data_IF_486797235936
#
_entry.id   IF_486797235936
#
_cell.length_a   1.000
_cell.length_b   1.000
_cell.length_c   1.000
_cell.angle_alpha   90.00
_cell.angle_beta   90.00
_cell.angle_gamma   90.00
#
_symmetry.space_group_name_H-M   'P 1'
#
loop_
_entity.id
_entity.type
_entity.pdbx_description
1 polymer ?
#
# COMPACT_ATOMS: atom_id res chain seq x y z
N UNK A 1 -11.03 -16.47 15.35
CA UNK A 1 -11.61 -16.91 16.58
C UNK A 1 -11.85 -16.02 17.11
N UNK A 2 -12.00 -14.83 17.15
CA UNK A 2 -12.64 -13.77 18.01
C UNK A 2 -13.84 -13.55 18.07
N UNK A 3 -14.82 -13.91 16.85
CA UNK A 3 -15.81 -14.23 16.85
C UNK A 3 -16.62 -14.90 17.01
N UNK A 4 -15.87 -16.50 17.71
CA UNK A 4 -16.39 -17.50 18.36
C UNK A 4 -16.04 -16.92 20.18
N UNK A 5 -15.35 -16.27 20.55
CA UNK A 5 -15.12 -15.54 21.91
C UNK A 5 -16.09 -14.85 22.34
N UNK A 6 -16.68 -14.03 21.38
CA UNK A 6 -17.59 -12.81 21.28
C UNK A 6 -19.09 -13.55 21.45
N UNK A 7 -19.46 -14.62 20.41
CA UNK A 7 -20.69 -15.40 20.94
C UNK A 7 -20.76 -15.59 22.26
N UNK A 8 -19.91 -16.96 22.57
CA UNK A 8 -19.67 -17.71 23.50
C UNK A 8 -19.34 -16.60 24.66
N UNK A 9 -18.93 -15.18 24.96
CA UNK A 9 -19.17 -13.81 25.58
C UNK A 9 -20.62 -13.83 25.67
N UNK A 10 -21.62 -13.21 24.65
CA UNK A 10 -22.94 -12.89 24.79
C UNK A 10 -24.01 -14.44 25.44
N UNK A 11 -23.30 -15.53 25.05
CA UNK A 11 -24.57 -16.63 25.53
C UNK A 11 -23.65 -16.97 27.41
N UNK A 12 -22.64 -16.67 27.60
CA UNK A 12 -22.73 -16.61 29.05
C UNK A 12 -22.70 -15.74 30.03
N UNK A 13 -23.02 -13.94 29.63
CA UNK A 13 -23.47 -12.85 30.09
C UNK A 13 -24.66 -13.28 30.36
N UNK A 14 -25.12 -12.89 31.64
CA UNK A 14 -26.55 -12.89 32.61
C UNK A 14 -27.21 -11.35 32.19
N UNK A 15 -26.63 -11.00 31.74
CA UNK A 15 -27.31 -9.58 30.53
C UNK A 15 -27.57 -9.87 29.21
N UNK A 16 -27.38 -10.77 28.94
CA UNK A 16 -27.03 -11.32 27.29
C UNK A 16 -28.01 -12.08 26.79
N UNK A 17 -28.60 -11.94 25.54
CA UNK A 17 -29.72 -12.81 24.78
C UNK A 17 -29.95 -13.58 25.58
N UNK A 18 -31.16 -14.48 26.01
CA UNK A 18 -31.32 -15.26 26.40
C UNK A 18 -31.06 -16.65 25.15
N UNK A 19 -30.94 -17.51 25.44
CA UNK A 19 -30.39 -18.81 24.16
C UNK A 19 -29.91 -18.41 22.72
N UNK A 20 -29.41 -19.49 22.33
CA UNK A 20 -28.34 -19.63 21.66
C UNK A 20 -28.53 -18.93 20.66
N UNK A 21 -30.28 -19.11 19.46
CA UNK A 21 -30.24 -17.99 18.70
C UNK A 21 -29.99 -16.63 18.72
N UNK A 22 -30.21 -15.80 19.84
CA UNK A 22 -30.68 -14.58 20.08
C UNK A 22 -29.00 -13.78 20.33
N UNK A 23 -28.11 -14.77 20.92
CA UNK A 23 -26.37 -14.71 21.54
C UNK A 23 -25.87 -14.67 19.68
N UNK A 24 -25.94 -15.33 18.69
CA UNK A 24 -25.59 -15.51 17.28
C UNK A 24 -25.93 -14.60 16.57
N UNK A 25 -28.05 -14.10 16.65
CA UNK A 25 -28.44 -12.67 15.91
C UNK A 25 -27.07 -11.84 16.84
N UNK A 26 -26.88 -11.27 17.96
CA UNK A 26 -26.31 -10.47 18.24
C UNK A 26 -25.20 -10.03 18.23
N UNK A 27 -24.39 -11.14 17.83
CA UNK A 27 -22.88 -11.28 17.40
C UNK A 27 -22.82 -11.69 15.89
N UNK A 28 -24.08 -11.70 14.94
CA UNK A 28 -23.73 -11.10 13.83
C UNK A 28 -24.45 -9.63 12.97
N UNK A 29 -24.95 -9.10 14.13
CA UNK A 29 -24.94 -7.79 13.85
C UNK A 29 -23.77 -7.19 14.50
N UNK A 30 -22.89 -7.54 15.50
CA UNK A 30 -22.00 -6.71 15.72
C UNK A 30 -20.88 -6.95 14.66
N UNK A 31 -21.39 -8.22 13.65
CA UNK A 31 -20.07 -8.15 12.75
C UNK A 31 -20.49 -7.19 11.33
N UNK A 32 -21.40 -6.95 11.26
CA UNK A 32 -22.50 -6.01 10.40
C UNK A 32 -22.50 -7.76 9.07
N UNK A 33 -22.68 -8.53 9.45
CA UNK A 33 -23.68 -9.71 8.97
C UNK A 33 -25.29 -9.79 8.54
N UNK A 34 -25.95 -10.09 7.82
CA UNK A 34 -27.05 -10.91 8.30
C UNK A 34 -27.45 -11.95 8.60
N UNK A 35 -28.94 -12.41 8.67
CA UNK A 35 -28.83 -13.49 9.69
C UNK A 35 -28.60 -14.92 9.02
N UNK A 36 -28.66 -14.84 7.67
CA UNK A 36 -27.75 -15.84 7.40
C UNK A 36 -26.39 -16.51 7.84
N UNK A 37 -25.62 -15.75 8.43
CA UNK A 37 -24.14 -16.15 9.01
C UNK A 37 -24.05 -16.54 9.82
N UNK A 38 -25.55 -16.07 10.75
CA UNK A 38 -25.79 -16.85 11.68
C UNK A 38 -25.64 -18.29 11.72
N UNK A 39 -26.34 -18.84 10.92
CA UNK A 39 -26.31 -20.41 10.58
C UNK A 39 -24.69 -21.10 10.83
N UNK A 40 -24.18 -20.28 10.07
CA UNK A 40 -22.41 -21.05 9.96
C UNK A 40 -21.88 -20.72 11.05
N UNK A 41 -22.29 -19.68 11.66
CA UNK A 41 -21.27 -19.40 13.11
C UNK A 41 -21.59 -20.50 14.38
N UNK A 42 -23.26 -20.74 14.04
CA UNK A 42 -23.82 -22.14 14.63
C UNK A 42 -23.01 -23.74 14.22
N UNK A 43 -22.81 -23.63 13.05
CA UNK A 43 -22.10 -24.40 12.42
C UNK A 43 -20.83 -25.28 12.84
N UNK A 44 -19.72 -23.59 12.83
CA UNK A 44 -18.53 -23.78 13.10
C UNK A 44 -18.43 -23.81 14.62
N UNK A 45 -19.35 -23.55 15.30
CA UNK A 45 -19.14 -23.39 16.64
C UNK A 45 -19.12 -25.11 17.18
N UNK A 46 -20.46 -25.45 16.72
CA UNK A 46 -20.22 -27.00 17.11
C UNK A 46 -19.45 -27.68 16.58
N UNK A 47 -18.52 -27.48 15.23
CA UNK A 47 -17.34 -27.90 15.02
C UNK A 47 -16.17 -28.22 16.17
N UNK A 48 -16.43 -26.57 16.37
CA UNK A 48 -14.97 -26.03 17.03
C UNK A 48 -15.34 -27.17 18.84
N UNK A 49 -16.30 -27.21 19.17
CA UNK A 49 -16.84 -27.73 20.22
C UNK A 49 -16.53 -29.86 20.20
N UNK A 50 -16.66 -29.76 19.21
CA UNK A 50 -16.35 -31.61 18.80
C UNK A 50 -15.00 -31.83 18.65
N UNK A 51 -14.52 -30.75 17.63
CA UNK A 51 -12.78 -31.40 17.73
C UNK A 51 -12.27 -29.74 17.47
N UNK A 52 -11.47 -29.41 18.56
CA UNK A 52 -10.61 -27.91 18.92
C UNK A 52 -9.90 -27.47 17.57
N UNK A 53 -9.58 -28.41 17.16
CA UNK A 53 -8.55 -27.93 15.83
C UNK A 53 -9.60 -28.16 14.18
N UNK A 54 -11.12 -28.26 14.68
CA UNK A 54 -11.72 -27.71 13.49
C UNK A 54 -12.41 -26.28 13.51
N UNK A 55 -11.36 -25.65 13.37
CA UNK A 55 -11.21 -23.98 12.92
C UNK A 55 -12.41 -23.43 12.12
N UNK A 56 -13.11 -22.19 12.17
CA UNK A 56 -13.94 -22.44 11.16
C UNK A 56 -12.93 -21.93 9.96
N UNK A 57 -12.95 -22.77 8.94
CA UNK A 57 -12.23 -22.20 7.52
C UNK A 57 -13.69 -21.72 6.12
N UNK A 58 -13.30 -20.64 6.15
CA UNK A 58 -14.35 -20.21 4.79
C UNK A 58 -13.93 -20.75 3.83
N UNK A 59 -14.03 -21.50 3.21
CA UNK A 59 -13.69 -22.50 2.16
C UNK A 59 -13.14 -20.84 0.52
N UNK A 60 -12.34 -21.13 0.63
CA UNK A 60 -11.78 -20.05 -0.49
C UNK A 60 -12.46 -20.00 -1.22
N UNK A 61 -13.49 -19.02 -1.81
CA UNK A 61 -14.14 -18.73 -2.80
C UNK A 61 -13.57 -19.27 -4.23
N UNK A 62 -14.11 -19.67 -5.22
CA UNK A 62 -13.41 -19.67 -6.57
C UNK A 62 -12.82 -18.15 -7.19
N UNK A 63 -13.44 -17.16 -6.67
CA UNK A 63 -12.57 -15.78 -7.08
C UNK A 63 -12.08 -15.43 -6.22
N UNK A 64 -11.52 -15.86 -5.39
CA UNK A 64 -10.44 -15.94 -3.51
C UNK A 64 -9.04 -16.80 -4.08
N UNK A 65 -9.17 -17.98 -4.97
CA UNK A 65 -8.39 -18.53 -4.88
C UNK A 65 -7.42 -18.04 -6.19
N UNK A 66 -6.23 -17.63 -5.82
CA UNK A 66 -4.78 -17.41 -6.84
C UNK A 66 -4.85 -17.63 -7.88
N UNK A 67 -4.62 -16.81 -8.69
CA UNK A 67 -4.27 -17.81 -10.11
C UNK A 67 -3.22 -18.56 -10.26
N UNK A 68 -2.38 -18.82 -9.20
CA UNK A 68 -1.44 -20.11 -9.19
C UNK A 68 -2.12 -21.20 -8.47
N UNK A 69 -2.96 -21.29 -7.44
CA UNK A 69 -4.15 -22.30 -7.07
C UNK A 69 -4.61 -22.88 -8.15
N UNK A 70 -4.96 -22.41 -9.31
CA UNK A 70 -6.24 -22.58 -10.36
C UNK A 70 -5.14 -23.12 -11.32
N UNK A 71 -3.88 -22.83 -11.37
CA UNK A 71 -3.30 -23.17 -13.03
C UNK A 71 -2.01 -24.40 -12.25
N UNK A 72 -2.54 -25.61 -12.19
CA UNK A 72 -0.80 -26.42 -11.66
C UNK A 72 0.03 -26.25 -12.36
N UNK A 73 0.06 -26.35 -13.81
CA UNK A 73 1.27 -25.60 -14.43
C UNK A 73 1.63 -24.61 -14.24
N UNK A 74 1.55 -23.37 -14.08
CA UNK A 74 1.84 -22.07 -13.77
C UNK A 74 2.85 -22.24 -12.34
N UNK A 75 2.04 -22.93 -11.58
CA UNK A 75 2.73 -23.30 -10.24
C UNK A 75 3.85 -23.93 -10.39
N UNK A 76 3.56 -25.43 -11.44
CA UNK A 76 4.95 -25.87 -11.75
C UNK A 76 5.80 -25.25 -12.26
N UNK A 77 5.91 -24.77 -13.13
CA UNK A 77 6.94 -23.55 -14.31
C UNK A 77 7.31 -22.71 -13.26
N UNK A 78 6.63 -21.92 -12.52
CA UNK A 78 7.47 -21.42 -11.30
C UNK A 78 8.28 -21.97 -10.37
N UNK A 79 8.26 -22.86 -9.92
CA UNK A 79 8.94 -23.57 -9.07
C UNK A 79 9.86 -24.25 -9.68
N UNK A 80 9.67 -24.81 -10.59
CA UNK A 80 11.21 -25.37 -11.86
C UNK A 80 11.61 -23.87 -12.14
N UNK A 81 11.62 -22.97 -12.44
CA UNK A 81 12.49 -21.36 -12.65
C UNK A 81 12.95 -21.15 -11.43
N UNK A 82 12.06 -20.75 -10.54
CA UNK A 82 12.78 -20.46 -8.85
C UNK A 82 14.01 -21.37 -8.67
N UNK A 83 13.66 -22.64 -8.63
CA UNK A 83 14.98 -23.51 -8.73
C UNK A 83 16.21 -23.34 -9.57
N UNK A 84 15.47 -23.19 -11.02
CA UNK A 84 16.75 -22.83 -11.99
C UNK A 84 17.30 -21.24 -11.44
N UNK A 85 16.45 -20.25 -11.15
CA UNK A 85 17.59 -19.00 -10.64
C UNK A 85 18.15 -19.76 -9.33
N UNK A 86 17.85 -20.71 -8.45
CA UNK A 86 18.45 -21.19 -7.08
C UNK A 86 19.46 -22.09 -7.92
N UNK A 87 19.92 -22.62 -8.97
CA UNK A 87 20.78 -23.44 -9.37
C UNK A 87 21.99 -22.65 -9.01
N UNK A 88 21.98 -23.09 -7.74
CA UNK A 88 23.66 -22.58 -6.72
C UNK A 88 24.32 -23.94 -6.44
N UNK A 89 23.88 -24.38 -7.26
CA UNK A 89 24.79 -25.84 -7.96
C UNK A 89 25.82 -25.29 -8.47
N UNK A 90 25.53 -24.20 -9.57
CA UNK A 90 27.08 -23.94 -10.08
C UNK A 90 28.09 -22.94 -9.28
N UNK A 91 27.36 -22.91 -8.32
CA UNK A 91 28.30 -22.49 -6.92
C UNK A 91 28.75 -23.34 -5.74
N UNK A 92 28.63 -24.44 -5.92
CA UNK A 92 29.16 -26.02 -5.41
C UNK A 92 28.26 -26.12 -4.30
N UNK A 93 26.90 -25.37 -4.49
CA UNK A 93 26.07 -25.32 -3.08
C UNK A 93 25.16 -26.76 -3.15
N UNK A 94 25.31 -28.06 -1.98
CA UNK A 94 24.44 -28.91 -1.93
C UNK A 94 23.33 -28.81 -1.42
N UNK A 95 22.76 -28.18 -1.14
CA UNK A 95 21.83 -27.35 -0.16
C UNK A 95 21.20 -26.32 -0.44
N UNK A 96 19.72 -26.49 -0.53
CA UNK A 96 19.19 -25.41 -0.79
C UNK A 96 19.34 -23.39 0.28
N UNK A 97 19.84 -23.05 -0.02
CA UNK A 97 19.56 -21.48 0.62
C UNK A 97 18.58 -21.74 1.83
N UNK A 98 18.84 -21.31 2.98
CA UNK A 98 17.95 -21.07 4.19
C UNK A 98 17.21 -20.13 4.29
N UNK A 99 15.96 -19.68 4.75
CA UNK A 99 15.59 -18.01 4.80
C UNK A 99 16.87 -17.25 5.62
N UNK A 100 17.44 -17.97 6.91
CA UNK A 100 18.33 -16.93 7.29
C UNK A 100 19.27 -16.63 6.42
N UNK A 101 19.69 -17.70 5.76
CA UNK A 101 21.03 -17.02 4.67
C UNK A 101 21.00 -16.77 3.91
N UNK A 102 19.15 -16.53 3.29
CA UNK A 102 19.21 -15.35 2.73
C UNK A 102 18.59 -14.02 3.08
N UNK A 103 17.89 -14.24 4.10
CA UNK A 103 18.55 -12.80 4.83
C UNK A 103 19.54 -12.12 5.17
N UNK A 104 20.86 -12.47 5.70
CA UNK A 104 22.02 -12.21 5.59
C UNK A 104 22.39 -12.16 4.66
N UNK A 105 22.28 -12.73 2.91
CA UNK A 105 22.72 -12.25 2.02
C UNK A 105 22.31 -10.73 1.70
N UNK A 106 20.92 -10.69 1.64
CA UNK A 106 20.20 -9.73 1.25
C UNK A 106 20.81 -7.91 2.37
N UNK A 107 21.07 -8.31 3.53
CA UNK A 107 21.83 -7.23 4.03
C UNK A 107 23.17 -7.25 3.41
N UNK A 108 23.91 -7.95 3.45
CA UNK A 108 25.33 -7.77 2.46
C UNK A 108 25.12 -7.15 1.48
N UNK A 109 24.53 -7.25 0.80
CA UNK A 109 24.01 -7.03 -0.77
C UNK A 109 23.41 -5.41 -0.65
N UNK A 110 22.64 -4.88 0.58
CA UNK A 110 22.06 -3.94 1.41
C UNK A 110 20.53 -3.74 0.26
N UNK A 111 19.98 -5.07 -0.01
CA UNK A 111 19.00 -5.21 -0.26
C UNK A 111 17.83 -4.79 0.40
N UNK A 112 17.70 -4.12 1.07
CA UNK A 112 16.21 -3.25 2.16
C UNK A 112 14.73 -4.03 1.11
N UNK A 113 14.17 -5.14 1.35
CA UNK A 113 12.54 -5.74 1.46
C UNK A 113 12.25 -4.59 2.69
N UNK A 114 11.71 -3.35 2.38
CA UNK A 114 11.05 -2.65 3.12
C UNK A 114 9.95 -2.77 2.36
N UNK A 115 8.81 -3.15 2.58
CA UNK A 115 6.80 -2.92 2.15
C UNK A 115 7.35 -1.19 1.88
N UNK A 116 7.33 -1.35 0.92
CA UNK A 116 7.01 0.73 0.40
C UNK A 116 5.39 0.51 1.07
N UNK A 117 5.01 1.57 1.92
CA UNK A 117 3.35 2.10 1.94
C UNK A 117 3.31 2.56 0.89
N UNK A 118 2.02 2.14 0.37
CA UNK A 118 1.36 2.26 -0.79
C UNK A 118 1.05 4.03 -1.02
N UNK A 119 1.57 4.85 -0.06
CA UNK A 119 1.33 5.73 -0.67
C UNK A 119 3.06 7.06 -0.78
N UNK A 120 3.92 5.85 -1.10
CA UNK A 120 5.33 6.95 -1.94
C UNK A 120 5.01 6.32 -2.86
N UNK A 121 5.36 7.55 -3.45
CA UNK A 121 5.23 7.36 -5.23
C UNK A 121 6.78 6.72 -5.60
N UNK A 122 7.22 5.94 -6.20
CA UNK A 122 8.27 5.40 -6.29
C UNK A 122 8.44 5.38 -8.16
N UNK A 123 8.17 5.90 -8.66
CA UNK A 123 7.75 6.53 -10.05
C UNK A 123 8.20 7.88 -9.64
N UNK A 124 8.82 8.12 -10.56
CA UNK A 124 9.16 10.20 -10.76
C UNK A 124 8.32 10.40 -11.55
N UNK A 125 6.85 9.92 -11.26
CA UNK A 125 5.86 10.58 -12.64
C UNK A 125 4.91 11.34 -11.71
N UNK A 126 5.22 12.39 -11.75
CA UNK A 126 4.13 13.46 -10.95
C UNK A 126 2.97 13.56 -11.90
N UNK A 127 2.16 13.23 -11.38
CA UNK A 127 0.66 13.42 -12.13
C UNK A 127 -0.02 14.69 -12.46
N UNK A 128 -0.45 14.94 -13.61
CA UNK A 128 -0.73 16.11 -14.33
C UNK A 128 -1.02 17.19 -13.40
N UNK A 129 -2.20 17.14 -12.18
CA UNK A 129 -2.97 17.51 -11.81
C UNK A 129 -1.74 18.22 -10.49
N UNK A 130 -0.90 17.53 -9.83
CA UNK A 130 -0.20 17.61 -9.16
C UNK A 130 0.77 18.96 -9.52
N UNK A 131 1.51 18.54 -10.73
CA UNK A 131 2.45 19.49 -11.38
C UNK A 131 1.39 20.53 -11.51
N UNK A 132 0.61 20.96 -11.96
CA UNK A 132 -0.38 21.87 -12.25
C UNK A 132 -0.75 22.62 -11.39
N UNK A 133 -1.42 22.18 -10.13
CA UNK A 133 -1.43 22.59 -8.57
C UNK A 133 -0.24 23.44 -8.10
N UNK A 134 1.34 22.51 -8.16
CA UNK A 134 2.46 23.25 -8.21
C UNK A 134 2.77 24.54 -8.64
N UNK A 135 2.59 24.59 -10.10
CA UNK A 135 3.39 25.48 -10.96
C UNK A 135 2.03 26.69 -11.08
N UNK A 136 0.93 26.55 -10.62
CA UNK A 136 -0.12 27.43 -10.93
C UNK A 136 -0.70 28.16 -9.53
N UNK A 137 -0.40 27.70 -8.62
CA UNK A 137 -1.42 27.64 -7.38
C UNK A 137 0.01 27.70 -6.21
N UNK A 138 0.66 26.84 -5.97
CA UNK A 138 1.86 27.16 -4.80
C UNK A 138 2.95 27.55 -5.21
N UNK A 139 3.84 27.76 -6.19
CA UNK A 139 5.06 28.90 -6.52
C UNK A 139 4.47 30.03 -6.13
N UNK A 140 3.66 30.56 -6.90
CA UNK A 140 3.11 32.08 -6.98
C UNK A 140 2.72 32.29 -5.64
N UNK A 141 2.29 31.83 -4.83
CA UNK A 141 1.74 31.91 -3.38
C UNK A 141 3.15 31.93 -2.44
N UNK A 142 3.91 30.87 -2.79
CA UNK A 142 5.40 31.32 -2.17
C UNK A 142 5.73 32.33 -2.32
N UNK A 143 6.32 32.34 -3.70
CA UNK A 143 6.64 33.50 -4.01
C UNK A 143 6.68 35.27 -3.29
N UNK A 144 5.01 35.38 -3.43
CA UNK A 144 4.34 36.39 -2.68
C UNK A 144 5.09 37.05 -1.14
N UNK A 145 5.12 35.12 -0.54
CA UNK A 145 5.49 35.66 0.56
C UNK A 145 7.02 35.23 0.79
N UNK A 146 7.63 34.93 -0.30
CA UNK A 146 9.13 35.00 0.15
C UNK A 146 9.55 36.49 -0.26
N UNK A 147 8.61 37.44 -0.57
CA UNK A 147 9.34 38.97 -0.51
C UNK A 147 9.30 39.31 1.03
N UNK A 148 8.90 38.70 1.60
CA UNK A 148 9.34 38.30 3.14
C UNK A 148 10.08 37.45 4.13
N UNK A 149 10.11 36.84 3.24
CA UNK A 149 11.40 35.65 4.08
C UNK A 149 12.43 36.57 4.39
N UNK A 150 13.13 35.90 5.74
CA UNK A 150 14.10 36.09 6.09
C UNK A 150 15.55 35.02 5.33
N UNK A 151 16.50 35.66 4.84
CA UNK A 151 17.21 35.23 3.54
C UNK A 151 18.38 34.67 4.78
N UNK A 152 19.10 33.94 4.89
CA UNK A 152 20.28 33.48 5.53
C UNK A 152 21.16 33.30 4.57
N UNK A 153 22.93 33.60 5.21
CA UNK A 153 23.96 33.58 4.12
C UNK A 153 24.78 32.24 4.53
N UNK A 154 25.64 31.42 4.41
CA UNK A 154 26.24 30.22 4.62
C UNK A 154 26.59 30.06 6.34
N UNK A 155 27.41 31.44 6.45
CA UNK A 155 27.86 31.71 7.67
C UNK A 155 27.05 31.62 8.95
N UNK A 156 25.66 31.93 8.16
CA UNK A 156 24.87 31.75 9.25
C UNK A 156 24.18 33.11 9.54
N UNK A 157 24.47 34.34 9.29
CA UNK A 157 23.84 35.70 9.53
C UNK A 157 22.73 35.85 8.71
N UNK A 158 21.99 36.92 9.07
CA UNK A 158 20.65 37.50 8.16
C UNK A 158 21.23 38.31 7.41
N UNK A 159 20.50 38.05 6.31
CA UNK A 159 20.63 39.16 4.97
C UNK A 159 19.77 39.64 5.36
N UNK A 160 20.19 41.31 5.03
CA UNK A 160 19.27 42.19 4.99
C UNK A 160 18.82 42.27 3.55
N UNK A 161 16.83 42.33 3.15
CA UNK A 161 16.69 42.60 1.98
C UNK A 161 17.23 43.87 0.71
N UNK A 162 18.21 43.93 -0.21
CA UNK A 162 18.40 44.92 -1.03
C UNK A 162 16.88 45.69 -1.45
N UNK A 163 16.76 46.99 -1.46
CA UNK A 163 16.18 47.35 -1.74
C UNK A 163 16.10 47.37 -3.54
N UNK A 164 17.01 47.12 -4.05
CA UNK A 164 17.27 47.80 -5.61
C UNK A 164 17.24 46.69 -6.54
N UNK A 165 16.76 45.61 -6.02
CA UNK A 165 16.83 44.27 -6.70
C UNK A 165 15.42 43.78 -7.09
N UNK A 166 14.80 44.37 -7.21
CA UNK A 166 12.91 44.46 -7.64
C UNK A 166 12.48 44.74 -8.75
N UNK A 167 13.00 45.19 -9.46
CA UNK A 167 12.74 45.45 -10.61
C UNK A 167 12.82 45.09 -12.14
N UNK A 168 13.76 43.90 -12.17
CA UNK A 168 14.12 42.92 -13.29
C UNK A 168 13.27 41.57 -13.78
N UNK A 169 12.42 41.04 -12.66
CA UNK A 169 11.26 40.16 -13.15
C UNK A 169 9.72 40.62 -13.08
N UNK A 170 9.39 41.20 -14.22
CA UNK A 170 8.05 41.69 -14.61
C UNK A 170 8.16 41.85 -16.40
N UNK A 171 9.14 41.97 -16.86
CA UNK A 171 9.16 42.41 -18.62
C UNK A 171 10.07 41.51 -18.88
N UNK A 172 9.36 40.33 -20.03
CA UNK A 172 9.94 39.82 -20.49
C UNK A 172 8.59 38.54 -21.51
N UNK A 173 8.10 39.56 -22.80
CA UNK A 173 7.15 38.18 -23.07
C UNK A 173 6.21 39.10 -24.16
N UNK A 174 6.90 39.95 -24.78
CA UNK A 174 6.23 40.83 -25.95
C UNK A 174 6.31 39.95 -27.29
N UNK A 175 4.85 38.87 -27.79
CA UNK A 175 4.53 38.77 -28.97
C UNK A 175 5.28 39.33 -30.14
N UNK A 176 6.24 39.43 -30.70
CA UNK A 176 6.84 39.70 -31.91
C UNK A 176 5.98 38.77 -32.65
N UNK A 177 4.90 39.28 -33.10
CA UNK A 177 4.53 38.53 -35.41
C UNK A 177 5.82 38.95 -35.92
N UNK A 178 6.27 38.47 -36.54
CA UNK A 178 7.00 38.69 -37.49
C UNK A 178 6.85 37.58 -38.86
N UNK A 179 5.63 38.04 -40.10
CA UNK A 179 5.53 37.32 -41.22
C UNK A 179 6.81 36.09 -41.54
N UNK A 180 6.05 34.82 -41.94
CA UNK A 180 6.76 34.03 -43.36
C UNK A 180 5.84 33.76 -44.53
N UNK A 181 6.00 34.61 -45.54
CA UNK A 181 5.46 34.65 -46.58
C UNK A 181 5.29 32.97 -47.17
N UNK A 182 4.44 32.40 -47.69
CA UNK A 182 4.48 31.02 -48.46
C UNK A 182 5.04 31.74 -49.84
N UNK A 183 5.84 30.55 -50.73
CA UNK A 183 5.77 30.19 -52.02
C UNK A 183 5.71 29.01 -52.29
N UNK A 184 4.88 28.89 -52.96
CA UNK A 184 4.72 27.64 -53.72
C UNK A 184 5.38 27.26 -54.81
N UNK A 185 5.86 26.20 -55.22
CA UNK A 185 6.37 25.80 -56.29
C UNK A 185 6.06 24.13 -56.80
#
# INVERSE_FOLDING_TARGET
>A
MEQLKMFLGFYVSPTGPSGWIAALLKMANAHQKGPASARSFREWTRAFLADRHALPFTAERAWQQSHIARNPELKKAIEEHLQSITNLLRYGMDKPVSLSTAQVWMHVLEYCWTKVLSSQFVDGHEHVDVMDYRQVTFLPAMALMDTSAREWDKEGNEVKPNPTAKSQLSTGGTMSQSSMQMTAT
#
